data_IF_292852832447
#
_entry.id   IF_292852832447
#
_cell.length_a   1.000
_cell.length_b   1.000
_cell.length_c   1.000
_cell.angle_alpha   90.00
_cell.angle_beta   90.00
_cell.angle_gamma   90.00
#
_symmetry.space_group_name_H-M   'P 1'
#
loop_
_entity.id
_entity.type
_entity.pdbx_description
1 polymer ?
#
# COMPACT_ATOMS: atom_id res chain seq x y z
N UNK A 1 45.34 10.11 35.12
CA UNK A 1 44.43 10.41 33.59
C UNK A 1 42.70 10.47 34.56
N UNK A 2 42.04 10.97 34.69
CA UNK A 2 40.54 11.16 35.09
C UNK A 2 39.86 10.60 33.32
N UNK A 3 38.70 9.31 33.69
CA UNK A 3 38.27 8.87 32.72
C UNK A 3 37.16 10.03 32.50
N UNK A 4 36.79 10.93 31.31
CA UNK A 4 35.52 10.67 31.09
C UNK A 4 34.51 10.11 30.07
N UNK A 5 33.64 10.14 30.84
CA UNK A 5 32.42 9.14 30.89
C UNK A 5 31.58 9.97 29.49
N UNK A 6 31.49 9.67 28.70
CA UNK A 6 30.46 10.09 27.90
C UNK A 6 29.06 9.81 27.92
N UNK A 7 28.50 10.42 28.51
CA UNK A 7 27.23 10.17 28.68
C UNK A 7 26.59 10.38 27.11
N UNK A 8 26.01 9.28 26.20
CA UNK A 8 25.15 9.30 25.31
C UNK A 8 23.61 9.52 25.88
N UNK A 9 23.15 10.55 25.06
CA UNK A 9 21.68 10.57 25.02
C UNK A 9 21.21 9.61 24.08
N UNK A 10 19.58 9.64 24.37
CA UNK A 10 19.30 8.23 22.84
C UNK A 10 18.88 9.03 21.78
N UNK A 11 19.99 8.81 20.55
CA UNK A 11 19.25 9.32 19.14
C UNK A 11 17.54 8.26 18.66
N UNK A 12 17.17 8.97 18.73
CA UNK A 12 16.04 8.53 18.06
C UNK A 12 16.29 7.85 16.76
N UNK A 13 16.70 6.96 16.27
CA UNK A 13 16.87 6.55 14.96
C UNK A 13 15.29 5.84 14.35
N UNK A 14 14.96 7.14 13.27
CA UNK A 14 13.76 6.89 12.55
C UNK A 14 14.01 5.67 11.87
N UNK A 15 13.87 4.38 11.98
CA UNK A 15 14.37 3.25 11.50
C UNK A 15 13.33 2.70 10.58
N UNK A 16 13.78 2.92 9.50
CA UNK A 16 12.34 2.63 8.04
C UNK A 16 12.15 1.05 8.29
N UNK A 17 10.93 0.91 8.68
CA UNK A 17 10.04 -0.45 9.16
C UNK A 17 10.84 -1.82 8.09
N UNK A 18 10.71 -2.72 8.50
CA UNK A 18 11.29 -4.22 8.04
C UNK A 18 10.28 -4.08 6.49
N UNK A 19 10.57 -4.63 5.73
CA UNK A 19 10.09 -4.73 4.63
C UNK A 19 8.49 -5.86 4.47
N UNK A 20 9.01 -7.42 4.72
CA UNK A 20 7.55 -7.77 5.43
C UNK A 20 6.93 -7.62 6.35
N UNK A 21 7.04 -6.32 7.13
CA UNK A 21 6.23 -5.25 8.17
C UNK A 21 5.35 -4.71 7.11
N UNK A 22 6.03 -3.50 6.02
CA UNK A 22 5.40 -3.23 5.03
C UNK A 22 4.04 -4.02 4.15
N UNK A 23 4.53 -5.34 3.62
CA UNK A 23 4.12 -6.13 2.60
C UNK A 23 2.52 -6.85 3.69
N UNK A 24 3.41 -7.22 4.77
CA UNK A 24 1.98 -7.91 4.96
C UNK A 24 0.92 -6.82 5.91
N UNK A 25 1.41 -5.31 6.18
CA UNK A 25 0.40 -4.26 6.35
C UNK A 25 -0.25 -3.82 5.07
N UNK A 26 0.27 -3.61 4.19
CA UNK A 26 -0.22 -3.27 2.54
C UNK A 26 -1.54 -4.44 2.32
N UNK A 27 -1.19 -5.78 2.88
CA UNK A 27 -1.90 -6.79 2.30
C UNK A 27 -3.23 -6.52 3.11
N UNK A 28 -2.76 -6.24 3.94
CA UNK A 28 -4.16 -6.47 4.79
C UNK A 28 -5.18 -5.45 4.84
N UNK A 29 -4.47 -4.50 4.71
CA UNK A 29 -5.16 -2.73 4.83
C UNK A 29 -6.07 -2.80 3.21
N UNK A 30 -5.04 -3.35 2.08
CA UNK A 30 -5.61 -3.20 0.64
C UNK A 30 -6.82 -4.69 0.26
N UNK A 31 -6.54 -5.74 1.27
CA UNK A 31 -8.05 -6.16 1.03
C UNK A 31 -9.03 -5.86 2.36
N UNK A 32 -8.62 -5.35 3.28
CA UNK A 32 -10.08 -4.65 4.24
C UNK A 32 -10.84 -3.58 3.27
N UNK A 33 -10.33 -2.97 2.82
CA UNK A 33 -10.56 -1.79 1.77
C UNK A 33 -11.52 -1.91 0.68
N UNK A 34 -10.86 -3.35 0.06
CA UNK A 34 -11.66 -4.14 -0.73
C UNK A 34 -12.87 -4.02 -0.51
N UNK A 35 -12.85 -5.14 0.49
CA UNK A 35 -14.24 -5.80 1.01
C UNK A 35 -15.08 -4.80 1.62
N UNK A 36 -14.65 -3.50 2.12
CA UNK A 36 -15.42 -2.76 3.55
C UNK A 36 -15.87 -1.87 2.78
N UNK A 37 -14.45 -1.10 2.23
CA UNK A 37 -14.41 0.27 1.17
C UNK A 37 -13.81 0.39 0.26
N UNK A 38 -14.45 -0.57 -0.98
CA UNK A 38 -13.99 -0.14 -2.09
C UNK A 38 -14.13 1.25 -3.10
N UNK A 39 -14.38 1.94 -2.57
CA UNK A 39 -14.25 3.89 -2.95
C UNK A 39 -13.31 4.27 -2.44
N UNK A 40 -12.60 3.85 -1.39
CA UNK A 40 -11.32 4.47 -1.22
C UNK A 40 -9.89 3.74 -1.75
N UNK A 41 -10.18 2.51 -1.84
CA UNK A 41 -8.97 1.82 -2.41
C UNK A 41 -8.18 2.60 -3.36
N UNK A 42 -8.88 2.91 -4.60
CA UNK A 42 -8.12 3.62 -5.44
C UNK A 42 -7.20 4.37 -5.08
N UNK A 43 -6.62 5.19 -3.20
CA UNK A 43 -5.93 6.14 -2.94
C UNK A 43 -4.73 4.98 -2.49
N UNK A 44 -4.64 4.02 -2.89
CA UNK A 44 -3.89 3.49 -2.63
C UNK A 44 -2.18 3.38 -4.03
N UNK A 45 -3.22 3.93 -5.07
CA UNK A 45 -2.59 4.18 -6.32
C UNK A 45 -2.30 5.61 -6.44
N UNK A 46 -1.14 5.59 -7.81
CA UNK A 46 -0.36 6.95 -7.94
C UNK A 46 -1.16 7.21 -9.62
N UNK A 47 -0.87 8.72 -9.54
CA UNK A 47 -1.72 8.60 -11.45
C UNK A 47 -0.83 7.57 -12.31
N UNK A 48 0.62 7.32 -12.57
CA UNK A 48 1.24 6.51 -13.21
C UNK A 48 0.82 5.17 -12.86
N UNK A 49 0.35 4.82 -11.77
CA UNK A 49 0.09 3.51 -11.33
C UNK A 49 -1.31 2.99 -12.95
N UNK A 50 -1.18 1.48 -12.76
CA UNK A 50 -1.26 0.51 -13.76
C UNK A 50 -1.98 -0.64 -12.67
N UNK A 51 -3.30 -0.76 -13.30
CA UNK A 51 -4.13 -1.92 -12.35
C UNK A 51 -4.50 -2.84 -13.43
N UNK A 52 -4.40 -3.99 -13.11
CA UNK A 52 -5.35 -5.57 -14.01
C UNK A 52 -5.60 -6.00 -12.77
N UNK A 53 -7.35 -6.61 -13.35
CA UNK A 53 -7.96 -7.37 -12.39
C UNK A 53 -8.57 -8.67 -13.48
N UNK A 54 -7.49 -10.18 -13.55
CA UNK A 54 -7.78 -10.80 -14.37
C UNK A 54 -9.21 -11.31 -14.10
N UNK A 55 -10.16 -12.34 -14.56
CA UNK A 55 -11.26 -13.19 -14.52
C UNK A 55 -10.59 -14.41 -15.19
N UNK A 56 -10.49 -15.38 -14.36
CA UNK A 56 -10.09 -16.99 -14.58
C UNK A 56 -8.79 -16.65 -15.91
N UNK A 57 -8.84 -17.16 -16.59
CA UNK A 57 -7.74 -17.64 -17.49
C UNK A 57 -7.77 -16.31 -18.49
N UNK A 58 -8.47 -15.31 -18.34
CA UNK A 58 -8.08 -14.58 -19.67
C UNK A 58 -7.25 -13.17 -18.95
N UNK A 59 -6.49 -12.72 -19.87
CA UNK A 59 -5.53 -11.44 -19.80
C UNK A 59 -6.56 -10.07 -19.85
N UNK A 60 -6.30 -9.20 -19.15
CA UNK A 60 -6.82 -7.98 -19.09
C UNK A 60 -6.28 -7.31 -19.48
N UNK A 61 -5.96 -5.96 -20.12
CA UNK A 61 -5.55 -5.17 -20.57
C UNK A 61 -5.55 -4.40 -19.26
N UNK A 62 -3.98 -3.70 -18.60
CA UNK A 62 -4.21 -2.99 -17.60
C UNK A 62 -4.53 -1.55 -17.48
N UNK A 63 -5.29 -0.66 -16.91
CA UNK A 63 -6.19 0.24 -16.88
C UNK A 63 -5.02 1.23 -16.15
N UNK A 64 -4.71 2.39 -16.37
CA UNK A 64 -4.18 3.63 -15.80
C UNK A 64 -4.23 4.77 -15.29
N UNK A 65 -3.60 5.14 -14.16
CA UNK A 65 -4.29 6.26 -13.29
C UNK A 65 -5.77 5.77 -12.62
N UNK A 66 -5.41 6.72 -11.66
CA UNK A 66 -6.15 6.59 -10.55
C UNK A 66 -7.48 6.63 -9.87
N UNK A 67 -8.10 7.46 -11.61
CA UNK A 67 -9.33 7.44 -11.30
C UNK A 67 -9.79 6.67 -12.20
N UNK A 68 -9.41 6.32 -13.07
CA UNK A 68 -9.50 5.01 -13.85
C UNK A 68 -9.81 4.02 -13.28
N UNK A 69 -8.59 3.33 -12.08
CA UNK A 69 -8.50 2.28 -11.69
C UNK A 69 -10.04 2.61 -10.33
N UNK A 70 -10.11 3.20 -9.88
CA UNK A 70 -11.47 3.96 -9.29
C UNK A 70 -12.80 3.44 -10.15
N UNK A 71 -13.20 3.96 -11.54
CA UNK A 71 -14.19 3.42 -11.98
C UNK A 71 -14.58 2.14 -12.37
N UNK A 72 -13.21 1.23 -12.41
CA UNK A 72 -13.41 0.10 -12.66
C UNK A 72 -13.52 -1.12 -11.44
N UNK A 73 -12.90 -0.66 -10.35
CA UNK A 73 -13.28 -0.72 -8.97
C UNK A 73 -14.77 -0.79 -8.45
N UNK A 74 -15.33 0.55 -8.85
CA UNK A 74 -16.70 0.56 -8.08
C UNK A 74 -17.73 -0.46 -9.32
N UNK A 75 -17.19 -0.73 -10.64
CA UNK A 75 -17.94 -1.25 -11.54
C UNK A 75 -17.70 -2.74 -11.17
N UNK A 76 -16.86 -3.19 -10.26
CA UNK A 76 -17.04 -4.42 -9.99
C UNK A 76 -17.58 -5.16 -8.52
N UNK A 77 -18.03 -3.83 -8.38
CA UNK A 77 -19.03 -4.33 -7.02
C UNK A 77 -18.92 -5.13 -5.78
N UNK A 78 -17.52 -5.20 -5.63
CA UNK A 78 -16.91 -5.55 -4.29
C UNK A 78 -17.83 -5.44 -3.00
N UNK A 79 -17.71 -6.74 -2.40
CA UNK A 79 -18.73 -6.46 -1.35
C UNK A 79 -18.32 -6.79 0.83
#
# INVERSE_FOLDING_TARGET
>A
MPETAVSAAPAHEDEAPAPSTVGNTFMRQYYHFLAKEPQSLHRFYKDESRWCHGVGSHMEEPIAGQRAINEQILRRGYA
#
